data_IF_163171624077
#
_entry.id   IF_163171624077
#
_cell.length_a   1.000
_cell.length_b   1.000
_cell.length_c   1.000
_cell.angle_alpha   90.00
_cell.angle_beta   90.00
_cell.angle_gamma   90.00
#
_symmetry.space_group_name_H-M   'P 1'
#
loop_
_entity.id
_entity.type
_entity.pdbx_description
1 polymer ?
#
# COMPACT_ATOMS: atom_id res chain seq x y z
N UNK A 1 -3.30 -21.60 3.88
CA UNK A 1 -3.01 -20.33 4.32
C UNK A 1 -3.11 -20.12 5.77
N UNK A 2 -2.05 -19.19 6.10
CA UNK A 2 -2.21 -19.34 7.88
C UNK A 2 -2.42 -17.62 8.26
N UNK A 3 -4.10 -17.78 8.27
CA UNK A 3 -4.49 -16.49 8.52
C UNK A 3 -3.96 -15.66 9.96
N UNK A 4 -3.33 -16.81 10.96
CA UNK A 4 -2.96 -16.31 12.04
C UNK A 4 -1.76 -16.01 12.14
N UNK A 5 -1.02 -16.66 11.33
CA UNK A 5 0.04 -15.68 11.06
C UNK A 5 0.52 -14.49 10.10
N UNK A 6 -0.22 -14.13 9.32
CA UNK A 6 -0.59 -12.94 8.71
C UNK A 6 -1.38 -11.65 9.37
N UNK A 7 -2.61 -12.15 10.53
CA UNK A 7 -2.89 -11.70 11.52
C UNK A 7 -1.88 -10.76 12.18
N UNK A 8 -1.59 -11.64 12.76
CA UNK A 8 0.03 -11.28 13.71
C UNK A 8 0.80 -10.13 13.22
N UNK A 9 1.03 -10.20 11.76
CA UNK A 9 2.12 -9.03 10.92
C UNK A 9 1.28 -8.02 11.04
N UNK A 10 -0.18 -8.01 10.88
CA UNK A 10 -0.80 -6.39 10.55
C UNK A 10 -0.77 -6.07 12.01
N UNK A 11 -0.97 -7.18 12.69
CA UNK A 11 -1.35 -6.51 14.41
C UNK A 11 0.23 -5.87 14.77
N UNK A 12 0.89 -6.60 14.60
CA UNK A 12 2.26 -6.11 14.79
C UNK A 12 2.40 -4.58 14.38
N UNK A 13 2.67 -3.94 13.04
CA UNK A 13 2.85 -3.30 12.36
C UNK A 13 1.21 -2.51 12.48
N UNK A 14 0.38 -2.15 13.04
CA UNK A 14 -0.84 -1.69 13.05
C UNK A 14 -1.18 -1.62 11.56
N UNK A 15 -1.12 -2.31 11.13
CA UNK A 15 -1.64 -2.01 9.24
C UNK A 15 -2.91 -2.95 9.28
N UNK A 16 -4.17 -2.62 8.48
CA UNK A 16 -5.05 -3.48 8.04
C UNK A 16 -4.69 -4.24 6.37
N UNK A 17 -5.83 -5.53 6.51
CA UNK A 17 -5.58 -5.68 4.82
C UNK A 17 -6.02 -4.91 3.78
N UNK A 18 -6.65 -3.90 3.69
CA UNK A 18 -7.33 -2.89 2.65
C UNK A 18 -5.74 -2.03 2.66
N UNK A 19 -5.03 -1.26 4.12
CA UNK A 19 -3.84 -1.15 3.24
C UNK A 19 -2.84 -2.06 3.67
N UNK A 20 -2.70 -3.01 3.40
CA UNK A 20 -2.00 -4.05 2.90
C UNK A 20 -2.15 -4.19 1.40
N UNK A 21 -3.63 -4.09 0.94
CA UNK A 21 -3.59 -4.33 -0.27
C UNK A 21 -3.27 -2.77 -1.26
N UNK A 22 -3.43 -2.24 -0.89
CA UNK A 22 -2.81 -0.90 -1.59
C UNK A 22 -1.14 -0.44 -1.06
N UNK A 23 -0.51 -1.06 -0.38
CA UNK A 23 0.90 -1.08 0.08
C UNK A 23 1.44 -2.35 -1.31
N UNK A 24 0.74 -3.72 -1.22
CA UNK A 24 1.19 -4.41 -2.20
C UNK A 24 1.40 -4.13 -3.90
N UNK A 25 0.18 -3.15 -3.62
CA UNK A 25 -0.32 -2.32 -5.31
C UNK A 25 1.17 -0.98 -6.06
N UNK A 26 1.39 -0.68 -4.77
CA UNK A 26 2.48 0.29 -4.83
C UNK A 26 3.59 -0.17 -5.02
N UNK A 27 3.87 -1.14 -4.03
CA UNK A 27 5.02 -1.94 -4.31
C UNK A 27 5.42 -2.48 -5.39
N UNK A 28 4.52 -2.94 -6.00
CA UNK A 28 4.46 -3.74 -7.38
C UNK A 28 4.49 -3.25 -8.58
N UNK A 29 4.01 -1.64 -8.67
CA UNK A 29 4.28 -0.46 -9.65
C UNK A 29 4.78 0.74 -9.64
N UNK A 30 5.35 0.48 -8.20
CA UNK A 30 6.03 2.07 -8.03
C UNK A 30 7.45 2.04 -9.22
N UNK A 31 7.30 3.58 -9.62
CA UNK A 31 6.59 4.89 -9.10
C UNK A 31 5.32 4.88 -9.77
N UNK A 32 3.85 4.79 -8.69
CA UNK A 32 2.74 4.98 -9.30
C UNK A 32 2.20 5.88 -8.40
N UNK A 33 1.28 6.69 -10.02
CA UNK A 33 0.47 7.85 -9.03
C UNK A 33 -0.66 7.76 -8.73
N UNK A 34 -1.18 8.57 -7.60
CA UNK A 34 -2.35 8.95 -7.21
C UNK A 34 -3.77 8.24 -7.98
N UNK A 35 -3.69 8.83 -8.91
CA UNK A 35 -4.95 8.73 -10.11
C UNK A 35 -5.05 6.87 -10.59
N UNK A 36 -3.66 6.77 -10.72
CA UNK A 36 -3.43 5.40 -11.18
C UNK A 36 -3.71 3.94 -10.44
N UNK A 37 -3.46 4.39 -9.03
CA UNK A 37 -3.85 4.06 -7.77
C UNK A 37 -5.59 3.68 -7.46
N UNK A 38 -6.37 4.66 -7.68
CA UNK A 38 -7.01 4.89 -7.27
C UNK A 38 -8.15 3.81 -8.48
N UNK A 39 -7.37 4.67 -9.71
CA UNK A 39 -8.63 3.84 -10.89
C UNK A 39 -8.36 2.11 -10.70
N UNK A 40 -7.23 1.39 -10.20
CA UNK A 40 -6.82 0.45 -10.34
C UNK A 40 -7.44 -0.60 -9.23
N UNK A 41 -7.59 0.19 -7.83
CA UNK A 41 -8.39 -0.58 -6.83
C UNK A 41 -9.75 -0.43 -6.73
N UNK A 42 -9.88 0.57 -7.36
CA UNK A 42 -11.51 0.51 -8.08
C UNK A 42 -11.40 -0.94 -9.05
N UNK A 43 -11.23 -0.85 -10.15
CA UNK A 43 -11.09 -1.71 -10.81
C UNK A 43 -11.24 -3.32 -10.48
N UNK A 44 -10.26 -3.48 -9.40
CA UNK A 44 -10.04 -4.85 -9.07
C UNK A 44 -10.29 -5.52 -7.46
N UNK A 45 -10.74 -4.03 -6.74
CA UNK A 45 -11.19 -4.55 -5.54
C UNK A 45 -12.46 -3.82 -5.38
N UNK A 46 -13.20 -3.21 -6.16
CA UNK A 46 -14.47 -2.44 -6.20
C UNK A 46 -13.98 -1.34 -5.53
N UNK A 47 -12.90 -1.04 -4.49
CA UNK A 47 -12.78 0.21 -3.95
C UNK A 47 -13.05 1.41 -4.26
N UNK A 48 -13.98 2.45 -3.55
CA UNK A 48 -14.00 3.75 -4.08
C UNK A 48 -13.19 4.27 -4.38
N UNK A 49 -12.93 5.66 -5.13
CA UNK A 49 -11.58 6.64 -4.81
C UNK A 49 -10.92 6.99 -3.76
N UNK A 50 -12.50 7.39 -3.44
CA UNK A 50 -12.54 8.03 -1.49
C UNK A 50 -11.68 7.05 -0.50
N UNK A 51 -12.09 5.98 -0.61
CA UNK A 51 -11.91 5.14 0.10
C UNK A 51 -9.91 4.35 0.03
N UNK A 52 -10.37 4.53 -1.07
CA UNK A 52 -8.59 3.99 -1.69
C UNK A 52 -7.12 5.43 -1.51
N UNK A 53 -8.10 6.24 -1.29
CA UNK A 53 -7.51 7.61 -1.16
C UNK A 53 -6.90 7.45 0.42
N UNK A 54 -8.14 7.26 1.44
CA UNK A 54 -8.03 7.15 2.81
C UNK A 54 -6.88 6.37 2.91
N UNK A 55 -7.02 5.38 2.40
CA UNK A 55 -6.04 4.48 3.11
C UNK A 55 -4.63 4.65 1.98
N UNK A 56 -4.54 5.10 0.81
CA UNK A 56 -2.90 5.62 0.38
C UNK A 56 -2.38 6.76 1.72
N UNK A 57 -3.61 7.86 1.80
CA UNK A 57 -2.74 8.80 3.26
C UNK A 57 -2.78 8.10 4.48
N UNK A 58 -2.93 6.85 4.72
CA UNK A 58 -3.05 6.30 5.96
C UNK A 58 -1.63 6.04 5.57
N UNK A 59 -1.46 5.14 4.72
CA UNK A 59 -0.24 4.48 4.99
C UNK A 59 1.30 5.50 4.69
N UNK A 60 0.68 6.48 3.58
CA UNK A 60 1.81 7.90 4.08
C UNK A 60 2.22 8.58 5.64
N UNK A 61 1.45 8.36 5.89
CA UNK A 61 1.08 8.91 7.89
C UNK A 61 1.39 8.05 8.72
N UNK A 62 1.50 6.64 8.31
CA UNK A 62 2.21 5.40 8.72
C UNK A 62 4.30 5.18 8.23
N UNK A 63 4.16 6.41 7.38
CA UNK A 63 5.38 6.06 6.72
C UNK A 63 6.08 4.59 6.11
N UNK A 64 4.60 4.02 5.37
CA UNK A 64 4.95 3.24 4.88
C UNK A 64 4.97 3.47 3.30
N UNK A 65 4.76 4.01 2.96
CA UNK A 65 4.61 4.87 1.42
C UNK A 65 5.45 6.01 1.73
N UNK A 66 6.22 6.33 0.73
CA UNK A 66 6.56 7.80 0.25
C UNK A 66 6.11 8.45 -0.62
N UNK A 67 6.15 9.51 -0.85
CA UNK A 67 5.91 10.57 -2.45
C UNK A 67 7.30 10.86 -2.65
N UNK A 68 6.83 10.54 -4.04
CA UNK A 68 8.01 10.76 -4.85
C UNK A 68 8.13 11.74 -6.52
N UNK A 69 8.86 12.85 -6.03
CA UNK A 69 8.17 14.10 -7.16
C UNK A 69 8.74 13.52 -8.74
N UNK A 70 7.35 13.64 -9.74
CA UNK A 70 7.70 13.47 -10.78
C UNK A 70 8.01 14.23 -11.31
N UNK A 71 8.56 14.61 -13.02
CA UNK A 71 9.25 15.30 -13.62
C UNK A 71 7.64 16.19 -13.44
N UNK A 72 6.60 15.92 -13.65
CA UNK A 72 5.30 17.07 -13.38
C UNK A 72 5.12 17.41 -11.90
N UNK A 73 5.60 18.54 -11.52
CA UNK A 73 5.64 18.50 -10.27
C UNK A 73 3.69 19.13 -9.52
N UNK A 74 2.69 18.42 -10.86
CA UNK A 74 1.31 18.59 -10.14
C UNK A 74 1.14 16.64 -10.41
N UNK A 75 1.72 15.90 -10.80
CA UNK A 75 1.59 14.61 -10.81
C UNK A 75 2.39 13.93 -9.10
N UNK A 76 1.95 13.44 -8.22
CA UNK A 76 2.29 12.77 -7.13
C UNK A 76 2.30 11.37 -7.35
N UNK A 77 3.73 10.70 -7.28
CA UNK A 77 3.99 9.52 -7.56
C UNK A 77 4.40 8.79 -6.27
N UNK A 78 4.06 7.79 -5.91
CA UNK A 78 4.26 6.94 -4.38
C UNK A 78 5.00 5.80 -4.38
N UNK A 79 6.01 5.61 -3.67
CA UNK A 79 6.88 3.66 -3.42
C UNK A 79 7.06 3.65 -2.42
N UNK A 80 7.12 2.31 -2.20
CA UNK A 80 7.39 1.95 -0.48
C UNK A 80 8.20 2.45 -0.09
N UNK A 81 8.48 2.37 1.30
CA UNK A 81 9.52 3.01 2.37
C UNK A 81 10.26 1.74 2.31
N UNK A 82 11.33 1.42 3.32
CA UNK A 82 12.20 0.70 3.50
C UNK A 82 10.77 -0.06 4.75
N UNK A 83 10.59 0.33 5.60
CA UNK A 83 9.28 -0.05 6.34
C UNK A 83 8.58 -0.56 5.54
N UNK A 84 8.04 0.06 4.93
CA UNK A 84 6.80 -0.82 3.75
C UNK A 84 7.26 -2.24 3.58
N UNK A 85 8.12 -2.29 2.97
CA UNK A 85 9.18 -3.20 2.35
C UNK A 85 9.45 -4.50 3.44
N UNK A 86 9.76 -4.20 4.34
CA UNK A 86 9.51 -5.19 5.58
C UNK A 86 8.64 -5.57 5.46
N UNK A 87 7.78 -5.09 5.95
CA UNK A 87 6.18 -5.29 6.02
C UNK A 87 5.44 -6.53 5.12
N UNK A 88 6.06 -6.00 3.91
CA UNK A 88 5.61 -6.57 2.92
C UNK A 88 6.31 -8.04 2.82
N UNK A 89 7.41 -8.27 3.06
CA UNK A 89 8.08 -9.17 3.47
C UNK A 89 7.66 -10.23 4.50
N UNK A 90 7.55 -9.62 5.64
CA UNK A 90 7.00 -10.32 6.87
C UNK A 90 5.74 -11.06 6.05
N UNK A 91 4.82 -10.47 5.56
CA UNK A 91 3.40 -10.97 5.49
C UNK A 91 3.70 -12.32 4.57
N UNK A 92 4.75 -12.10 3.34
CA UNK A 92 5.13 -12.98 2.16
C UNK A 92 5.76 -14.23 2.52
N UNK A 93 6.20 -14.20 4.02
CA UNK A 93 6.98 -14.93 4.47
C UNK A 93 5.71 -16.07 5.52
N UNK A 94 5.08 -15.09 6.12
CA UNK A 94 3.49 -15.48 6.78
C UNK A 94 2.16 -16.61 5.68
N UNK A 95 2.30 -16.23 4.56
CA UNK A 95 1.61 -16.84 3.80
C UNK A 95 2.03 -17.75 3.26
N UNK A 96 3.42 -18.26 3.29
CA UNK A 96 4.27 -19.37 3.00
C UNK A 96 3.92 -20.94 4.39
#
# INVERSE_FOLDING_TARGET
MNTFKTQAVRDKHHITMQEEYVLGMVDALAPISTSRILLLAEKQDSMSPSTAHKYLKQLQRKKFVHVIKADDSRVREYSPTVKGLVILEELRNAYR
#
